data_IF_822636435403
#
_entry.id   IF_822636435403
#
_cell.length_a   1.000
_cell.length_b   1.000
_cell.length_c   1.000
_cell.angle_alpha   90.00
_cell.angle_beta   90.00
_cell.angle_gamma   90.00
#
_symmetry.space_group_name_H-M   'P 1'
#
loop_
_entity.id
_entity.type
_entity.pdbx_description
1 polymer ?
#
# COMPACT_ATOMS: atom_id res chain seq x y z
N UNK A 1 21.80 12.12 -23.81
CA UNK A 1 21.11 11.19 -23.20
C UNK A 1 19.74 11.71 -23.98
N UNK A 2 19.04 10.96 -24.30
CA UNK A 2 18.03 11.60 -25.47
C UNK A 2 17.05 11.31 -24.64
N UNK A 3 16.58 9.56 -24.04
CA UNK A 3 15.68 9.06 -23.33
C UNK A 3 16.11 8.61 -22.13
N UNK A 4 15.23 8.58 -20.62
CA UNK A 4 15.50 8.24 -19.49
C UNK A 4 14.92 6.77 -19.60
N UNK A 5 15.16 6.27 -18.92
CA UNK A 5 14.02 4.61 -18.64
C UNK A 5 14.36 4.37 -17.34
N UNK A 6 13.16 3.77 -16.54
CA UNK A 6 13.86 3.15 -15.30
C UNK A 6 12.89 4.29 -13.58
N UNK A 7 14.21 4.71 -12.69
CA UNK A 7 13.03 4.99 -12.22
C UNK A 7 12.77 3.42 -10.67
N UNK A 8 12.94 3.83 -9.33
CA UNK A 8 12.10 2.28 -8.76
C UNK A 8 11.42 3.67 -7.49
N UNK A 9 11.88 3.91 -6.93
CA UNK A 9 11.01 4.82 -5.85
C UNK A 9 10.08 5.81 -6.25
N UNK A 10 9.46 6.29 -6.12
CA UNK A 10 8.51 7.08 -6.42
C UNK A 10 9.22 8.55 -6.44
N UNK A 11 9.58 8.85 -5.31
CA UNK A 11 10.68 10.15 -4.90
C UNK A 11 11.33 10.41 -6.18
N UNK A 12 12.31 9.05 -6.38
CA UNK A 12 13.25 9.64 -6.97
C UNK A 12 12.54 9.21 -8.96
N UNK A 13 11.17 8.84 -9.07
CA UNK A 13 10.84 9.11 -10.75
C UNK A 13 10.06 10.24 -10.36
N UNK A 14 9.62 11.05 -9.71
CA UNK A 14 9.38 12.67 -9.46
C UNK A 14 10.30 13.47 -10.11
N UNK A 15 11.70 13.28 -9.12
CA UNK A 15 12.99 14.01 -9.58
C UNK A 15 13.27 13.91 -10.57
N UNK A 16 13.38 12.44 -11.50
CA UNK A 16 13.49 12.48 -13.27
C UNK A 16 12.35 12.80 -13.96
N UNK A 17 11.10 12.68 -13.40
CA UNK A 17 9.91 14.14 -14.13
C UNK A 17 10.25 14.88 -14.68
N UNK A 18 10.84 15.70 -13.00
CA UNK A 18 10.79 17.16 -13.20
C UNK A 18 11.93 17.86 -13.96
N UNK A 19 13.74 16.54 -14.01
CA UNK A 19 14.46 16.73 -15.16
C UNK A 19 14.06 16.60 -16.29
N UNK A 20 13.41 15.64 -17.01
CA UNK A 20 12.79 14.89 -17.90
C UNK A 20 12.04 16.48 -18.89
N UNK A 21 11.30 17.01 -17.86
CA UNK A 21 10.18 18.27 -18.66
C UNK A 21 11.45 19.24 -18.49
N UNK A 22 12.12 20.06 -17.63
CA UNK A 22 13.28 20.65 -17.47
C UNK A 22 14.26 20.79 -18.61
N UNK A 23 14.62 19.67 -19.21
CA UNK A 23 15.73 19.53 -20.54
C UNK A 23 14.80 18.39 -21.96
N UNK A 24 13.57 18.81 -21.75
CA UNK A 24 12.95 18.52 -22.73
C UNK A 24 13.09 17.11 -23.42
N UNK A 25 13.10 15.68 -22.34
CA UNK A 25 13.83 14.74 -23.10
C UNK A 25 12.64 13.63 -22.31
N UNK A 26 12.37 12.71 -22.92
CA UNK A 26 11.76 11.40 -22.71
C UNK A 26 11.62 10.80 -21.65
N UNK A 27 11.13 10.71 -20.66
CA UNK A 27 11.32 9.81 -19.55
C UNK A 27 9.85 8.51 -19.63
N UNK A 28 10.66 7.57 -19.29
CA UNK A 28 9.81 6.29 -19.31
C UNK A 28 9.91 5.69 -17.65
N UNK A 29 8.78 6.12 -17.36
CA UNK A 29 8.96 5.62 -15.67
C UNK A 29 8.53 3.96 -15.51
N UNK A 30 9.37 3.04 -15.14
CA UNK A 30 9.30 1.58 -14.95
C UNK A 30 8.33 1.67 -13.48
N UNK A 31 9.08 1.95 -12.48
CA UNK A 31 8.33 1.07 -11.23
C UNK A 31 7.57 2.17 -10.46
N UNK A 32 7.94 3.76 -10.81
CA UNK A 32 7.32 4.89 -9.42
C UNK A 32 5.54 4.71 -9.46
N UNK A 33 5.23 4.34 -8.50
CA UNK A 33 3.90 4.43 -7.99
C UNK A 33 3.03 5.73 -8.04
N UNK A 34 3.30 6.39 -7.60
CA UNK A 34 2.79 7.52 -6.53
C UNK A 34 1.99 8.32 -7.73
N UNK A 35 0.61 8.62 -7.57
CA UNK A 35 -0.38 9.09 -8.49
C UNK A 35 -0.01 10.46 -8.82
N UNK A 36 1.24 11.33 -8.19
CA UNK A 36 1.72 12.49 -8.56
C UNK A 36 1.98 12.47 -9.62
N UNK A 37 3.31 11.45 -10.20
CA UNK A 37 4.01 11.62 -11.25
C UNK A 37 3.42 11.80 -12.29
N UNK A 38 2.18 11.41 -12.66
CA UNK A 38 1.40 11.73 -14.07
C UNK A 38 -0.11 12.37 -13.61
N UNK A 39 -0.48 12.96 -12.58
CA UNK A 39 -1.15 14.07 -12.33
C UNK A 39 -0.62 15.11 -11.95
N UNK A 40 -0.51 15.66 -10.42
CA UNK A 40 0.17 17.39 -10.33
C UNK A 40 1.29 17.26 -11.08
N UNK A 41 1.95 16.59 -10.64
CA UNK A 41 3.59 16.67 -11.25
C UNK A 41 3.29 15.81 -12.75
N UNK A 42 2.52 15.66 -13.50
CA UNK A 42 2.47 15.42 -14.88
C UNK A 42 2.87 16.35 -15.82
N UNK A 43 3.71 16.07 -16.60
CA UNK A 43 4.42 16.84 -17.69
C UNK A 43 4.58 15.90 -19.26
N UNK A 44 4.11 16.29 -20.24
CA UNK A 44 4.04 15.59 -21.79
C UNK A 44 5.50 15.13 -21.84
N UNK A 45 6.11 15.09 -21.11
CA UNK A 45 7.61 14.62 -21.40
C UNK A 45 7.91 13.01 -20.35
N UNK A 46 6.85 12.55 -19.76
CA UNK A 46 7.12 11.87 -18.59
C UNK A 46 5.60 10.68 -19.05
N UNK A 47 5.99 9.27 -19.21
CA UNK A 47 5.16 8.03 -19.18
C UNK A 47 5.06 7.12 -18.14
N UNK A 48 4.11 6.49 -17.75
CA UNK A 48 4.18 5.36 -16.93
C UNK A 48 4.00 4.01 -17.44
N UNK A 49 4.23 3.02 -16.87
CA UNK A 49 4.40 1.86 -17.29
C UNK A 49 3.49 0.84 -16.21
N UNK A 50 3.55 1.36 -15.01
CA UNK A 50 2.58 0.51 -13.78
C UNK A 50 1.47 1.31 -13.45
N UNK A 51 0.48 0.43 -12.97
CA UNK A 51 -0.64 0.91 -12.35
C UNK A 51 -0.07 1.84 -11.20
N UNK A 52 -1.18 3.01 -11.49
CA UNK A 52 -0.74 3.57 -9.93
C UNK A 52 -1.08 3.28 -8.00
N UNK A 53 -0.85 4.10 -7.28
CA UNK A 53 -1.20 3.99 -6.03
C UNK A 53 -3.16 3.80 -6.60
N UNK A 54 -3.31 5.08 -7.43
CA UNK A 54 -4.68 4.63 -7.41
C UNK A 54 -5.07 3.49 -7.81
N UNK A 55 -4.99 2.87 -8.80
CA UNK A 55 -5.47 1.55 -9.62
C UNK A 55 -5.25 0.48 -8.65
N UNK A 56 -4.38 0.50 -7.57
CA UNK A 56 -3.79 -0.48 -7.34
C UNK A 56 -4.97 -0.34 -5.99
N UNK A 57 -4.76 0.69 -5.53
CA UNK A 57 -5.83 1.00 -4.38
C UNK A 57 -7.41 0.69 -4.18
N UNK A 58 -8.03 1.08 -5.93
CA UNK A 58 -9.09 0.48 -6.22
C UNK A 58 -9.66 -0.53 -6.15
N UNK A 59 -8.60 -1.70 -6.82
CA UNK A 59 -8.28 -2.76 -7.13
C UNK A 59 -8.78 -3.48 -5.19
N UNK A 60 -7.97 -3.28 -4.77
CA UNK A 60 -8.17 -3.83 -3.50
C UNK A 60 -9.26 -3.77 -2.89
N UNK A 61 -9.53 -1.91 -2.89
CA UNK A 61 -11.22 -1.39 -2.30
C UNK A 61 -12.16 -2.17 -2.33
N UNK A 62 -11.90 -3.31 -3.67
CA UNK A 62 -13.57 -4.17 -4.06
C UNK A 62 -13.33 -5.20 -3.16
N UNK A 63 -11.78 -5.64 -2.61
CA UNK A 63 -12.42 -6.57 -1.85
C UNK A 63 -12.03 -6.13 -0.56
N UNK A 64 -11.11 -4.87 -0.10
CA UNK A 64 -11.89 -4.22 1.49
C UNK A 64 -13.50 -4.08 1.66
N UNK A 65 -13.73 -4.06 1.13
CA UNK A 65 -15.13 -2.88 1.16
C UNK A 65 -16.42 -4.53 1.97
N UNK A 66 -15.52 -5.52 1.07
CA UNK A 66 -16.90 -6.80 1.64
C UNK A 66 -16.58 -7.71 2.79
N UNK A 67 -15.47 -6.92 3.75
CA UNK A 67 -14.76 -7.02 4.55
C UNK A 67 -16.15 -6.81 5.96
N UNK A 68 -16.38 -7.49 6.87
CA UNK A 68 -17.05 -6.73 8.06
C UNK A 68 -16.58 -5.72 8.88
N UNK A 69 -15.10 -5.76 8.40
CA UNK A 69 -14.15 -4.88 9.43
C UNK A 69 -14.44 -3.14 9.28
N UNK A 70 -14.82 -2.45 10.60
CA UNK A 70 -15.01 -1.28 10.46
C UNK A 70 -13.80 -0.31 10.91
N UNK A 71 -12.98 -1.28 11.81
CA UNK A 71 -11.58 -0.57 12.60
C UNK A 71 -10.69 -1.08 11.64
N UNK A 72 -9.59 0.07 11.14
CA UNK A 72 -8.57 -0.10 9.81
C UNK A 72 -7.34 0.53 10.84
N UNK A 73 -6.25 -0.15 10.37
CA UNK A 73 -5.07 0.06 10.81
C UNK A 73 -4.29 0.18 9.45
N UNK A 74 -3.24 1.13 9.44
CA UNK A 74 -2.44 1.28 7.59
C UNK A 74 -0.99 1.35 8.61
N UNK A 75 -0.23 0.46 7.56
CA UNK A 75 1.51 0.26 8.22
C UNK A 75 1.42 0.89 6.55
N UNK A 76 3.01 1.67 6.59
CA UNK A 76 2.98 2.08 4.96
C UNK A 76 4.79 2.92 5.06
N UNK A 77 5.56 3.08 4.57
CA UNK A 77 6.88 3.11 4.53
C UNK A 77 7.02 5.09 4.44
N UNK A 78 7.29 5.61 5.24
CA UNK A 78 7.34 6.90 5.44
C UNK A 78 7.93 7.58 4.07
N UNK A 79 7.87 7.45 2.98
CA UNK A 79 7.84 8.65 1.87
C UNK A 79 7.05 8.51 0.58
N UNK A 80 7.19 8.86 -0.43
CA UNK A 80 5.97 9.86 -1.35
C UNK A 80 4.88 8.13 -2.01
N UNK A 81 5.70 7.15 -1.80
CA UNK A 81 4.51 6.31 -1.92
C UNK A 81 3.91 5.84 -1.18
N UNK A 82 4.38 5.42 0.10
CA UNK A 82 3.53 5.20 1.18
C UNK A 82 2.71 5.94 1.29
N UNK A 83 2.68 7.24 1.20
CA UNK A 83 1.61 8.66 1.68
C UNK A 83 0.82 8.55 0.61
N UNK A 84 1.23 8.38 -0.30
CA UNK A 84 0.48 8.42 -1.96
C UNK A 84 -0.63 7.13 -1.67
N UNK A 85 -0.32 5.98 -1.23
CA UNK A 85 -1.13 4.81 -1.36
C UNK A 85 -1.96 4.86 -0.12
N UNK A 86 -1.60 5.03 1.23
CA UNK A 86 -2.45 5.44 2.41
C UNK A 86 -3.57 6.54 1.99
N UNK A 87 -3.24 7.51 1.47
CA UNK A 87 -4.41 8.61 1.23
C UNK A 87 -5.00 7.75 0.47
N UNK A 88 -5.09 7.25 -0.71
CA UNK A 88 -5.77 6.80 -1.67
C UNK A 88 -6.68 5.50 -1.30
N UNK A 89 -6.31 4.90 -0.78
CA UNK A 89 -7.01 3.84 -0.42
C UNK A 89 -8.10 3.99 0.71
N UNK A 90 -7.54 5.19 1.85
CA UNK A 90 -8.28 5.83 2.85
C UNK A 90 -9.47 6.23 2.38
N UNK A 91 -9.22 7.09 1.09
CA UNK A 91 -10.36 7.91 0.59
C UNK A 91 -11.12 6.88 -0.33
N UNK A 92 -10.59 5.70 -1.57
CA UNK A 92 -11.68 5.05 -2.04
C UNK A 92 -12.46 4.51 -0.93
N UNK A 93 -11.82 3.85 -0.14
CA UNK A 93 -12.63 2.90 0.83
C UNK A 93 -13.60 3.59 1.60
N UNK A 94 -13.26 4.79 2.34
CA UNK A 94 -14.80 5.84 3.30
C UNK A 94 -15.64 5.99 2.07
N UNK A 95 -15.13 6.43 0.68
CA UNK A 95 -16.54 6.84 -0.31
C UNK A 95 -17.54 5.56 -0.11
N UNK A 96 -16.57 4.10 -0.41
CA UNK A 96 -17.49 2.84 -0.28
C UNK A 96 -18.00 2.92 1.01
N UNK A 97 -17.28 3.08 2.39
CA UNK A 97 -17.76 1.99 3.49
C UNK A 97 -17.54 3.42 4.38
N UNK A 98 -18.63 4.54 4.37
CA UNK A 98 -18.72 5.68 5.24
C UNK A 98 -18.14 5.21 6.73
N UNK A 99 -19.13 4.02 7.36
CA UNK A 99 -18.42 3.74 8.29
C UNK A 99 -17.75 2.96 8.90
N UNK A 100 -16.41 3.14 7.97
CA UNK A 100 -15.13 2.91 8.57
C UNK A 100 -14.02 4.06 8.94
N UNK A 101 -13.59 3.48 9.97
CA UNK A 101 -12.75 4.26 11.07
C UNK A 101 -11.01 3.83 10.75
N UNK A 102 -9.99 4.87 10.80
CA UNK A 102 -8.56 4.70 10.34
C UNK A 102 -7.55 5.14 11.69
N UNK A 103 -7.90 4.11 12.83
CA UNK A 103 -7.53 3.57 14.13
C UNK A 103 -5.69 3.86 14.52
N UNK A 104 -5.50 3.76 13.59
CA UNK A 104 -3.94 3.68 13.88
C UNK A 104 -3.20 3.53 12.26
N UNK A 105 -1.94 4.31 12.41
CA UNK A 105 -1.47 4.53 11.55
C UNK A 105 0.42 4.62 11.53
N UNK A 106 0.87 3.44 11.07
CA UNK A 106 2.50 3.46 11.25
C UNK A 106 3.36 3.78 9.79
N UNK A 107 4.88 5.00 10.29
CA UNK A 107 4.83 4.86 9.39
C UNK A 107 6.68 4.71 9.28
N UNK A 108 7.12 3.47 9.43
CA UNK A 108 8.60 2.86 9.29
C UNK A 108 8.87 3.87 8.32
N UNK A 109 10.60 3.81 9.13
CA UNK A 109 11.35 4.39 7.70
C UNK A 109 11.90 3.44 7.01
N UNK A 110 11.80 3.46 5.43
CA UNK A 110 12.16 2.49 4.37
C UNK A 110 13.56 1.65 4.52
N UNK A 111 13.33 0.42 5.25
CA UNK A 111 14.25 -0.87 5.12
C UNK A 111 14.62 -0.64 6.88
N UNK A 112 13.85 0.06 7.85
CA UNK A 112 13.93 0.10 9.09
C UNK A 112 13.01 -0.28 9.98
N UNK A 113 11.94 -1.34 9.60
CA UNK A 113 10.57 -1.26 10.47
C UNK A 113 11.26 -2.59 11.65
N UNK A 114 10.71 -1.88 12.23
CA UNK A 114 10.96 -2.43 13.83
C UNK A 114 9.54 -2.99 13.84
N UNK A 115 9.18 -4.19 13.95
CA UNK A 115 8.05 -4.97 13.52
C UNK A 115 7.35 -5.42 15.01
N UNK A 116 8.19 -5.54 15.98
CA UNK A 116 7.55 -5.78 17.51
C UNK A 116 7.11 -4.26 17.48
N UNK A 117 7.35 -3.54 17.82
CA UNK A 117 7.10 -2.34 18.28
C UNK A 117 5.73 -1.78 17.60
N UNK A 118 5.79 -1.54 16.25
CA UNK A 118 4.85 -1.69 15.15
C UNK A 118 3.59 -2.31 15.27
N UNK A 119 4.08 -3.54 15.35
CA UNK A 119 2.25 -4.66 15.85
C UNK A 119 2.03 -4.33 16.89
N UNK A 120 2.86 -4.15 17.85
CA UNK A 120 2.75 -3.52 19.49
C UNK A 120 1.25 -2.58 19.20
N UNK A 121 1.89 -1.28 18.81
CA UNK A 121 1.02 0.12 18.39
C UNK A 121 -0.12 -0.12 17.83
N UNK A 122 -0.21 -1.12 17.04
CA UNK A 122 -1.84 -1.15 16.11
C UNK A 122 -2.36 -2.46 16.64
N UNK A 123 -1.79 -3.34 17.40
CA UNK A 123 -2.65 -4.14 18.28
C UNK A 123 -3.49 -3.43 19.42
N UNK A 124 -3.09 -2.36 20.07
CA UNK A 124 -3.46 -1.20 21.44
C UNK A 124 -4.19 -0.61 20.47
N UNK A 125 -4.39 -0.40 19.27
CA UNK A 125 -5.71 0.06 19.08
C UNK A 125 -6.83 -0.60 18.37
N UNK A 126 -6.64 -1.97 18.33
CA UNK A 126 -7.74 -3.26 18.48
C UNK A 126 -8.38 -2.97 16.61
N UNK A 127 -7.34 -3.17 15.93
CA UNK A 127 -7.99 -2.90 14.41
C UNK A 127 -8.88 -4.44 13.93
N UNK A 128 -9.88 -4.41 12.85
CA UNK A 128 -10.51 -5.51 12.50
C UNK A 128 -10.02 -5.73 11.38
N UNK A 129 -9.22 -5.11 10.50
CA UNK A 129 -7.73 -5.34 9.53
C UNK A 129 -6.76 -4.29 9.21
N UNK A 130 -5.69 -4.38 8.96
CA UNK A 130 -4.46 -3.91 8.67
C UNK A 130 -4.39 -3.75 6.57
N UNK A 131 -4.29 -2.69 6.76
CA UNK A 131 -3.60 -2.13 5.11
C UNK A 131 -2.33 -1.40 5.13
N UNK A 132 -1.57 -3.18 4.70
CA UNK A 132 0.00 -3.12 4.45
C UNK A 132 -0.03 -2.08 3.54
N UNK A 133 1.33 -0.88 3.28
CA UNK A 133 2.25 -0.85 2.20
C UNK A 133 3.59 -1.02 1.99
N UNK A 134 4.19 -1.98 3.22
CA UNK A 134 5.42 -2.33 3.52
C UNK A 134 6.11 -3.56 1.53
N UNK A 135 7.06 -3.15 1.73
CA UNK A 135 6.88 -4.48 1.07
C UNK A 135 8.96 -4.89 1.06
N UNK A 136 9.71 -6.28 0.57
CA UNK A 136 11.01 -6.94 0.58
C UNK A 136 11.02 -7.27 1.35
N UNK A 137 12.53 -7.10 2.28
CA UNK A 137 12.78 -6.81 3.96
C UNK A 137 11.53 -6.78 4.83
N UNK A 138 11.02 -5.34 5.05
CA UNK A 138 10.53 -5.20 5.92
C UNK A 138 8.83 -5.85 6.26
N UNK A 139 8.58 -5.99 4.83
CA UNK A 139 6.96 -7.17 4.93
C UNK A 139 7.19 -8.67 5.23
N UNK A 140 8.79 -9.19 5.14
CA UNK A 140 8.91 -10.18 5.53
C UNK A 140 8.96 -10.31 7.19
N UNK A 141 9.63 -9.25 7.75
CA UNK A 141 9.72 -9.27 8.93
C UNK A 141 8.70 -8.81 9.47
N UNK A 142 7.72 -8.08 8.70
CA UNK A 142 6.11 -8.03 9.83
C UNK A 142 5.13 -9.28 9.53
N UNK A 143 5.25 -9.84 8.52
CA UNK A 143 4.40 -11.10 8.26
C UNK A 143 5.44 -12.25 9.28
N UNK A 144 6.68 -12.45 9.51
CA UNK A 144 7.33 -13.31 10.66
C UNK A 144 6.58 -12.93 11.85
N UNK A 145 6.88 -11.63 12.46
CA UNK A 145 6.82 -11.37 13.75
C UNK A 145 5.16 -10.98 14.04
N UNK A 146 4.44 -11.27 13.00
CA UNK A 146 2.83 -10.96 13.35
C UNK A 146 2.04 -12.04 13.35
N UNK A 147 3.24 -13.39 12.57
CA UNK A 147 2.53 -14.58 12.85
C UNK A 147 3.25 -15.52 14.15
N UNK A 148 4.53 -15.00 14.42
CA UNK A 148 5.05 -15.80 16.16
C UNK A 148 4.28 -14.85 17.00
N UNK A 149 3.50 -13.29 17.19
CA UNK A 149 2.36 -13.02 17.75
C UNK A 149 1.07 -13.37 17.86
N UNK A 150 0.90 -14.43 16.83
CA UNK A 150 -0.21 -15.16 16.42
C UNK A 150 -1.65 -13.52 16.32
N UNK A 151 -0.95 -12.19 15.50
CA UNK A 151 -1.76 -11.00 15.33
C UNK A 151 -2.26 -11.42 13.89
N UNK A 152 -1.43 -11.86 12.93
CA UNK A 152 -1.92 -12.06 11.30
C UNK A 152 -3.06 -12.89 11.83
N UNK A 153 -2.63 -14.10 12.00
CA UNK A 153 -3.98 -15.07 11.92
C UNK A 153 -5.75 -14.44 12.37
N UNK A 154 -5.67 -13.55 13.26
CA UNK A 154 -6.44 -12.58 14.00
C UNK A 154 -7.25 -11.49 13.18
N UNK A 155 -6.20 -10.76 12.70
CA UNK A 155 -6.15 -9.44 12.14
C UNK A 155 -5.83 -9.68 10.45
N UNK A 156 -6.95 -9.82 9.82
CA UNK A 156 -6.06 -9.68 8.24
C UNK A 156 -5.44 -8.44 7.98
N UNK A 157 -4.66 -9.14 6.66
CA UNK A 157 -3.41 -8.09 6.52
C UNK A 157 -4.47 -8.11 5.03
N UNK A 158 -4.15 -7.09 4.18
CA UNK A 158 -4.27 -6.76 2.59
C UNK A 158 -2.81 -6.15 2.37
N UNK A 159 -2.37 -6.17 1.59
CA UNK A 159 -0.36 -5.64 0.95
C UNK A 159 -0.97 -5.15 -0.50
N UNK A 160 -0.86 -3.96 -0.85
CA UNK A 160 -0.94 -3.61 -2.53
C UNK A 160 0.32 -4.28 -2.86
N UNK A 161 1.58 -4.64 -2.36
CA UNK A 161 2.37 -5.41 -3.41
C UNK A 161 3.09 -6.65 -2.81
N UNK A 162 2.00 -7.44 -2.73
CA UNK A 162 2.23 -8.59 -2.49
C UNK A 162 2.28 -9.37 -3.03
N UNK A 163 3.22 -9.83 -3.70
CA UNK A 163 3.39 -11.58 -4.77
C UNK A 163 2.86 -12.74 -4.39
N UNK A 164 3.03 -12.38 -2.63
CA UNK A 164 2.66 -14.41 -2.69
C UNK A 164 1.10 -13.93 -2.78
N UNK A 165 0.43 -15.39 -3.04
CA UNK A 165 -0.84 -15.50 -2.77
C UNK A 165 -1.03 -15.14 -0.78
N UNK A 166 -2.11 -14.51 -1.03
CA UNK A 166 -2.73 -14.12 0.32
C UNK A 166 -2.84 -15.70 1.35
N UNK A 167 -2.44 -16.35 2.27
CA UNK A 167 -2.45 -17.29 3.17
C UNK A 167 -4.26 -17.74 2.66
N UNK A 168 -3.88 -18.89 1.78
CA UNK A 168 -5.45 -19.38 1.50
C UNK A 168 -6.28 -19.26 3.14
N UNK A 169 -7.16 -18.41 2.61
CA UNK A 169 -8.44 -18.37 3.70
C UNK A 169 -9.18 -19.40 3.62
N UNK A 170 -8.99 -20.21 4.50
CA UNK A 170 -9.26 -21.46 4.51
C UNK A 170 -10.79 -21.65 4.66
N UNK A 171 -11.45 -21.85 2.98
CA UNK A 171 -12.81 -22.05 2.46
C UNK A 171 -13.46 -22.99 3.19
N UNK A 172 -13.19 -23.49 4.24
CA UNK A 172 -13.55 -24.69 4.96
C UNK A 172 -13.92 -23.95 6.08
N UNK A 173 -13.99 -22.73 6.67
CA UNK A 173 -13.75 -21.82 7.89
C UNK A 173 -14.97 -20.60 7.95
N UNK A 174 -15.95 -20.54 6.66
CA UNK A 174 -17.02 -20.30 6.69
C UNK A 174 -18.22 -21.10 7.14
N UNK A 175 -19.12 -20.71 8.15
CA UNK A 175 -20.41 -21.41 8.59
C UNK A 175 -21.09 -21.60 7.52
N UNK A 176 -21.50 -22.67 6.69
CA UNK A 176 -22.59 -22.65 5.79
C UNK A 176 -23.52 -22.17 6.57
N UNK A 177 -24.62 -21.31 6.09
CA UNK A 177 -25.68 -20.57 6.83
C UNK A 177 -26.67 -21.94 6.56
N UNK A 178 -27.74 -21.96 7.52
CA UNK A 178 -28.94 -23.12 7.98
C UNK A 178 -29.39 -23.10 6.43
N UNK A 179 -29.55 -24.33 5.78
CA UNK A 179 -30.72 -24.96 4.74
C UNK A 179 -32.02 -24.26 4.90
#
# INVERSE_FOLDING_TARGET
VDVLAGGYLSNVGLALADHAQKNKRLFVASEPLTDALVWDKGNRYTFRLRPSTYMQSAMLVEEASKLPAKRWATIAPNYEYGQSAVATFREQLKAKRPDVEFVAEQWPVLGKLDAGSTLQAITQAKPDAIFNVTFGADLAKLVREGNQRNVLPKIPLLSILSREPAPRLDRHRLPLGPD
#
